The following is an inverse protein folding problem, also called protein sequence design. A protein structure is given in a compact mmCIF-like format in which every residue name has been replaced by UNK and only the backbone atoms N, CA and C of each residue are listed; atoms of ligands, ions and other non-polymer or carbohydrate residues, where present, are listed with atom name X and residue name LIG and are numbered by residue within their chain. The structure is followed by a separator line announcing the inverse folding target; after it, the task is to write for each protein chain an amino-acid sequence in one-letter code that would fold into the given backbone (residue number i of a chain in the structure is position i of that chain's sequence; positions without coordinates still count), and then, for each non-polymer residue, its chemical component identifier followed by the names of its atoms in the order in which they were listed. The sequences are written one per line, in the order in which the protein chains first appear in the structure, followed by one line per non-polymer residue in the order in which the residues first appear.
data_IF_370865765516
#
_entry.id   IF_370865765516
#
_cell.length_a   1.000
_cell.length_b   1.000
_cell.length_c   1.000
_cell.angle_alpha   90.00
_cell.angle_beta   90.00
_cell.angle_gamma   90.00
#
_symmetry.space_group_name_H-M   'P 1'
#
loop_
_entity.id
_entity.type
_entity.pdbx_description
1 polymer ?
#
# COMPACT_ATOMS: atom_id res chain seq x y z
N UNK A 1 3.49 -1.34 28.19
CA UNK A 1 2.56 -1.60 27.24
C UNK A 1 3.46 -2.34 26.27
N UNK A 2 3.55 -3.47 25.78
CA UNK A 2 4.56 -3.83 24.65
C UNK A 2 3.42 -3.78 23.34
N UNK A 3 3.73 -3.25 21.85
CA UNK A 3 2.64 -3.28 20.68
C UNK A 3 3.76 -3.99 19.73
N UNK A 4 3.33 -5.14 19.09
CA UNK A 4 3.69 -5.75 17.74
C UNK A 4 3.21 -5.37 16.62
N UNK A 5 3.91 -4.00 15.92
CA UNK A 5 3.71 -4.08 14.74
C UNK A 5 4.01 -4.90 13.41
N UNK A 6 3.04 -5.03 12.43
CA UNK A 6 3.78 -5.95 11.56
C UNK A 6 3.26 -5.59 10.17
N UNK A 7 3.49 -6.04 9.21
CA UNK A 7 3.38 -5.11 7.45
C UNK A 7 3.29 -6.91 6.84
N UNK A 8 2.80 -6.74 5.69
CA UNK A 8 2.67 -7.64 4.36
C UNK A 8 0.93 -7.58 4.28
N UNK A 9 0.59 -6.72 4.87
CA UNK A 9 -0.97 -6.50 4.42
C UNK A 9 -1.41 -6.37 2.65
N UNK A 10 -0.69 -5.78 2.14
CA UNK A 10 -0.71 -6.02 0.83
C UNK A 10 -0.16 -6.93 0.02
N UNK A 11 0.51 -7.99 0.34
CA UNK A 11 1.07 -9.72 -0.22
C UNK A 11 2.58 -9.16 -0.56
N UNK A 12 3.30 -7.63 -0.44
CA UNK A 12 4.51 -7.82 -0.14
C UNK A 12 5.23 -7.54 0.91
N UNK A 13 6.52 -7.20 0.64
CA UNK A 13 7.05 -6.05 2.10
C UNK A 13 6.74 -6.37 3.47
N UNK A 14 6.26 -7.79 3.92
CA UNK A 14 6.34 -8.43 5.08
C UNK A 14 6.82 -8.41 6.05
N UNK A 15 7.13 -7.75 7.17
CA UNK A 15 7.78 -6.90 8.15
C UNK A 15 7.35 -6.55 9.59
N UNK A 16 8.10 -6.53 10.52
CA UNK A 16 7.55 -6.18 12.05
C UNK A 16 8.20 -5.10 12.97
N UNK A 17 7.63 -4.53 14.03
CA UNK A 17 8.75 -3.49 14.56
C UNK A 17 7.72 -3.88 15.84
N UNK A 18 8.58 -3.82 17.00
CA UNK A 18 8.08 -3.93 18.41
C UNK A 18 8.65 -2.60 19.43
N UNK A 19 7.32 -1.91 19.76
CA UNK A 19 7.54 -0.78 20.20
C UNK A 19 7.37 -0.95 22.12
N UNK A 20 8.23 -0.87 23.13
CA UNK A 20 7.86 -0.99 24.33
C UNK A 20 7.98 0.51 24.90
N UNK A 21 6.58 0.68 25.07
CA UNK A 21 6.55 1.93 26.23
C UNK A 21 6.53 3.26 25.52
N UNK A 22 6.30 3.17 24.11
CA UNK A 22 6.25 4.34 23.05
C UNK A 22 7.60 4.47 22.04
N UNK A 23 8.52 3.43 22.67
CA UNK A 23 9.86 3.64 22.02
C UNK A 23 9.97 2.31 20.81
N UNK A 24 10.35 2.40 19.79
CA UNK A 24 10.81 1.66 19.08
C UNK A 24 12.37 0.51 19.70
N UNK A 25 11.75 -0.31 19.86
CA UNK A 25 12.66 -1.04 20.33
C UNK A 25 13.95 -1.86 19.22
N UNK A 26 12.90 -2.64 17.70
CA UNK A 26 13.09 -3.22 17.11
C UNK A 26 12.66 -3.15 15.83
N UNK A 27 13.44 -3.62 14.48
CA UNK A 27 12.43 -3.32 13.08
C UNK A 27 13.23 -4.05 12.35
N UNK A 28 12.13 -4.86 11.75
CA UNK A 28 13.30 -5.78 10.53
C UNK A 28 12.18 -6.10 9.71
N UNK A 29 12.55 -6.43 7.90
CA UNK A 29 12.05 -6.38 6.91
C UNK A 29 12.13 -8.38 6.99
N UNK A 30 11.37 -8.96 6.16
CA UNK A 30 11.04 -10.63 6.41
C UNK A 30 11.94 -10.96 5.20
N UNK A 31 12.10 -9.90 3.90
CA UNK A 31 13.39 -10.59 2.99
C UNK A 31 14.41 -10.36 3.38
N UNK A 32 14.81 -9.61 4.18
CA UNK A 32 16.65 -9.91 4.79
C UNK A 32 16.53 -11.16 5.69
N UNK A 33 15.62 -11.96 5.83
CA UNK A 33 16.02 -13.23 6.61
C UNK A 33 15.66 -14.51 5.58
N UNK A 34 15.05 -14.59 4.71
CA UNK A 34 14.45 -15.26 3.45
C UNK A 34 15.16 -15.09 2.60
N UNK A 35 15.66 -13.81 2.42
CA UNK A 35 16.70 -13.59 1.57
C UNK A 35 15.92 -14.01 -0.12
N UNK A 36 14.79 -13.73 0.00
CA UNK A 36 13.48 -13.31 -1.36
C UNK A 36 12.92 -12.05 -0.83
N UNK A 37 13.54 -11.37 -2.37
CA UNK A 37 12.95 -10.10 -2.53
C UNK A 37 11.56 -9.04 -2.17
N UNK A 38 11.21 -8.37 -1.51
CA UNK A 38 10.03 -8.39 -1.07
C UNK A 38 9.02 -9.27 -0.62
N UNK A 39 9.46 -10.41 0.09
CA UNK A 39 8.91 -11.87 0.40
C UNK A 39 7.35 -11.68 0.36
N UNK A 40 6.89 -12.10 -1.00
CA UNK A 40 5.82 -12.06 -1.57
C UNK A 40 4.91 -12.95 -1.03
N UNK A 41 3.58 -12.37 -0.60
CA UNK A 41 3.01 -13.70 0.03
C UNK A 41 3.58 -14.41 0.99
N UNK A 42 4.18 -14.11 1.87
CA UNK A 42 4.89 -14.44 3.43
C UNK A 42 4.52 -13.58 4.30
N UNK A 43 4.01 -14.28 5.53
CA UNK A 43 3.74 -13.63 6.97
C UNK A 43 5.21 -13.07 7.28
N UNK A 44 5.77 -11.72 8.20
CA UNK A 44 6.80 -11.82 8.70
C UNK A 44 7.11 -12.71 10.39
N UNK A 45 7.30 -14.12 9.90
CA UNK A 45 7.69 -14.94 10.86
C UNK A 45 8.92 -14.85 11.12
N UNK A 46 9.99 -14.35 10.85
CA UNK A 46 11.59 -14.15 10.87
C UNK A 46 11.76 -12.91 11.41
N UNK A 47 11.61 -11.88 11.15
CA UNK A 47 10.93 -10.19 11.60
C UNK A 47 10.70 -10.23 12.82
N UNK A 48 9.53 -11.38 13.50
CA UNK A 48 8.93 -10.86 14.59
C UNK A 48 9.62 -12.09 15.78
N UNK A 49 10.70 -12.95 15.57
CA UNK A 49 11.28 -13.99 16.13
C UNK A 49 12.30 -12.87 16.65
N UNK A 50 13.03 -11.93 15.29
CA UNK A 50 14.06 -10.84 15.83
C UNK A 50 14.21 -10.04 16.77
N UNK A 51 12.45 -9.27 16.35
CA UNK A 51 12.38 -8.35 17.51
C UNK A 51 11.86 -8.91 18.75
N UNK A 52 11.60 -9.99 19.48
CA UNK A 52 11.26 -10.39 20.25
C UNK A 52 12.62 -10.89 20.61
N UNK A 53 13.51 -11.77 19.94
CA UNK A 53 14.61 -11.78 20.96
C UNK A 53 15.75 -10.61 21.20
N UNK A 54 15.28 -9.39 20.01
CA UNK A 54 16.44 -8.43 20.44
C UNK A 54 15.67 -7.22 21.46
N UNK A 55 14.45 -7.74 21.98
CA UNK A 55 14.14 -7.26 23.39
C UNK A 55 14.39 -7.63 24.47
N UNK A 56 14.79 -8.93 24.17
CA UNK A 56 14.30 -9.81 25.41
C UNK A 56 13.63 -10.32 26.39
N UNK A 57 12.21 -10.49 25.24
CA UNK A 57 10.97 -10.73 26.00
C UNK A 57 10.65 -12.07 25.21
N UNK A 58 9.63 -12.70 26.62
CA UNK A 58 9.20 -14.21 25.75
C UNK A 58 7.54 -13.19 24.67
N UNK A 59 7.00 -14.29 23.90
CA UNK A 59 6.34 -13.84 22.96
C UNK A 59 4.75 -13.74 24.10
N UNK A 60 4.72 -14.14 25.09
CA UNK A 60 3.64 -13.71 25.72
C UNK A 60 3.06 -13.00 26.44
N UNK A 61 4.62 -12.01 26.29
CA UNK A 61 4.43 -10.71 26.75
C UNK A 61 3.89 -9.56 26.10
N UNK A 62 3.72 -9.47 24.49
CA UNK A 62 3.27 -8.93 23.88
C UNK A 62 1.50 -8.38 23.85
N UNK A 63 1.39 -7.17 24.15
CA UNK A 63 -0.17 -6.44 24.45
C UNK A 63 -0.80 -6.75 23.46
N UNK A 64 -0.25 -6.37 22.62
CA UNK A 64 -1.40 -5.64 21.21
C UNK A 64 -0.88 -5.98 19.79
N UNK A 65 -1.42 -6.21 18.92
CA UNK A 65 -1.10 -6.05 17.91
C UNK A 65 -1.66 -5.56 17.00
N UNK A 66 -0.55 -4.28 16.56
CA UNK A 66 -1.33 -3.78 15.00
C UNK A 66 -0.90 -4.20 13.34
N UNK A 67 -1.68 -4.23 12.92
CA UNK A 67 -1.82 -4.63 11.17
C UNK A 67 -2.56 -3.55 10.52
N UNK A 68 -1.77 -2.75 9.11
CA UNK A 68 -1.97 -1.94 8.74
C UNK A 68 -2.75 -2.25 7.35
N UNK A 69 -3.85 -2.77 8.13
CA UNK A 69 -5.18 -2.94 7.25
C UNK A 69 -6.40 -3.17 7.93
N UNK A 70 -7.30 -2.21 7.65
CA UNK A 70 -8.50 -2.11 8.12
C UNK A 70 -9.54 -2.34 7.26
N UNK A 71 -10.76 -2.33 8.22
CA UNK A 71 -11.96 -3.06 7.39
C UNK A 71 -12.81 -1.61 6.98
N UNK A 72 -13.54 -1.37 5.97
CA UNK A 72 -13.63 -0.53 4.84
C UNK A 72 -15.55 -0.22 5.39
N UNK A 73 -16.29 0.51 5.31
CA UNK A 73 -17.73 0.40 5.74
C UNK A 73 -18.01 0.49 4.29
N UNK A 74 -19.33 -0.13 4.12
CA UNK A 74 -20.00 0.13 2.69
C UNK A 74 -20.30 1.61 2.75
N UNK A 75 -20.72 2.08 3.93
CA UNK A 75 -21.09 3.79 3.38
C UNK A 75 -19.46 4.23 3.39
N UNK A 76 -18.20 4.11 3.11
CA UNK A 76 -17.31 4.68 2.89
C UNK A 76 -17.86 5.41 1.33
N UNK A 77 -17.20 6.35 0.85
CA UNK A 77 -16.77 7.30 -0.42
C UNK A 77 -15.90 6.39 -1.07
N UNK A 78 -14.69 5.65 -0.66
CA UNK A 78 -13.50 4.90 -1.45
C UNK A 78 -14.21 3.70 -2.13
N UNK A 79 -15.08 3.00 -1.67
CA UNK A 79 -15.70 1.62 -2.07
C UNK A 79 -16.71 2.73 -3.64
N UNK A 80 -17.40 3.02 -3.49
CA UNK A 80 -18.30 3.51 -4.53
C UNK A 80 -17.87 4.59 -5.43
N UNK A 81 -16.72 5.32 -4.92
CA UNK A 81 -15.38 5.92 -6.32
C UNK A 81 -14.83 4.88 -6.32
N UNK A 82 -14.53 3.49 -6.32
CA UNK A 82 -14.06 2.43 -6.85
C UNK A 82 -14.82 1.54 -7.84
N UNK A 83 -15.85 1.37 -7.49
CA UNK A 83 -17.01 0.66 -7.94
C UNK A 83 -17.33 1.48 -9.30
N UNK A 84 -17.88 2.98 -9.23
CA UNK A 84 -18.05 4.15 -10.21
C UNK A 84 -16.71 4.02 -11.10
N UNK A 85 -15.57 4.57 -10.91
CA UNK A 85 -14.58 4.53 -11.64
C UNK A 85 -14.28 3.01 -12.30
N UNK A 86 -14.57 1.86 -12.31
CA UNK A 86 -14.34 0.78 -12.41
C UNK A 86 -15.75 0.03 -13.27
N UNK A 87 -16.81 0.71 -13.57
CA UNK A 87 -17.87 1.00 -14.44
C UNK A 87 -17.77 -0.61 -15.83
N UNK A 88 -16.28 -0.53 -15.95
CA UNK A 88 -15.99 -1.16 -17.78
C UNK A 88 -15.39 -2.39 -16.89
N UNK A 89 -15.29 -3.06 -15.64
CA UNK A 89 -14.89 -4.20 -15.03
C UNK A 89 -15.72 -4.16 -13.91
N UNK A 90 -17.09 -5.11 -14.17
CA UNK A 90 -18.45 -5.20 -13.13
C UNK A 90 -17.94 -6.58 -12.31
N UNK A 91 -16.93 -7.27 -12.42
CA UNK A 91 -16.79 -8.09 -11.87
C UNK A 91 -15.74 -7.36 -10.60
N UNK A 92 -14.96 -6.29 -10.65
CA UNK A 92 -14.67 -5.76 -9.75
C UNK A 92 -15.07 -4.88 -8.94
N UNK A 93 -16.25 -4.05 -9.70
CA UNK A 93 -17.11 -3.26 -8.98
C UNK A 93 -18.15 -4.15 -7.80
N UNK A 94 -18.57 -4.95 -8.51
CA UNK A 94 -19.30 -5.70 -7.77
C UNK A 94 -18.65 -6.49 -6.66
N UNK A 95 -17.42 -6.70 -6.45
CA UNK A 95 -16.12 -7.52 -5.47
C UNK A 95 -16.42 -6.23 -3.97
N UNK A 96 -15.93 -5.07 -5.05
CA UNK A 96 -16.13 -3.93 -3.95
C UNK A 96 -17.05 -3.62 -3.11
N UNK A 97 -18.12 -4.03 -3.53
CA UNK A 97 -19.72 -3.44 -2.77
C UNK A 97 -19.68 -4.74 -2.01
N UNK A 98 -19.82 -5.97 -2.43
CA UNK A 98 -20.38 -6.97 -1.53
C UNK A 98 -19.37 -8.27 -0.61
N UNK A 99 -17.78 -7.65 -1.32
CA UNK A 99 -16.60 -8.46 -0.66
C UNK A 99 -15.69 -7.45 -0.38
N UNK A 100 -15.40 -6.40 -0.16
CA UNK A 100 -14.33 -4.99 -0.27
C UNK A 100 -13.77 -5.92 1.13
N UNK A 101 -13.77 -6.29 2.30
CA UNK A 101 -12.88 -6.37 3.15
C UNK A 101 -12.67 -7.46 3.32
N UNK A 102 -13.08 -8.78 2.39
CA UNK A 102 -12.34 -10.25 1.92
C UNK A 102 -10.87 -9.98 2.00
N UNK A 103 -10.39 -8.54 1.79
CA UNK A 103 -8.39 -9.27 2.08
C UNK A 103 -8.29 -8.69 3.55
N UNK A 104 -9.57 -8.16 4.77
CA UNK A 104 -9.11 -7.84 5.58
C UNK A 104 -9.11 -9.39 6.33
N UNK A 105 -10.33 -9.83 5.92
CA UNK A 105 -10.73 -11.27 7.13
C UNK A 105 -9.60 -12.37 6.51
N UNK A 106 -9.08 -12.13 5.37
CA UNK A 106 -7.87 -13.29 5.34
C UNK A 106 -6.52 -12.57 5.96
N UNK A 107 -6.52 -11.58 5.85
CA UNK A 107 -5.00 -11.06 6.43
C UNK A 107 -5.04 -11.05 7.98
N UNK A 108 -6.21 -11.16 8.54
CA UNK A 108 -6.54 -11.23 9.78
C UNK A 108 -6.26 -12.21 10.17
N UNK A 109 -7.09 -13.62 9.58
CA UNK A 109 -6.89 -15.06 9.87
C UNK A 109 -5.24 -15.61 9.93
N UNK A 110 -4.59 -15.31 8.91
CA UNK A 110 -3.02 -15.17 9.01
C UNK A 110 -2.55 -14.75 10.24
N UNK A 111 -2.96 -13.37 10.37
CA UNK A 111 -2.23 -13.11 11.52
C UNK A 111 -2.35 -13.73 12.52
N UNK A 112 -3.85 -14.04 12.83
CA UNK A 112 -4.33 -14.94 13.74
C UNK A 112 -3.15 -15.99 14.11
N UNK A 113 -3.22 -17.19 13.01
CA UNK A 113 -2.35 -18.15 12.85
C UNK A 113 -0.80 -17.86 13.27
N UNK A 114 -0.30 -16.91 12.44
CA UNK A 114 1.15 -16.73 12.66
C UNK A 114 1.56 -16.57 14.47
N UNK A 115 0.13 -15.48 15.36
CA UNK A 115 0.63 -15.27 16.51
C UNK A 115 0.71 -16.67 17.15
N UNK A 116 -0.34 -18.00 17.21
CA UNK A 116 -0.26 -19.05 18.06
C UNK A 116 0.79 -19.73 17.24
N UNK A 117 1.59 -19.88 16.08
CA UNK A 117 2.57 -20.81 15.78
C UNK A 117 3.44 -19.77 16.34
N UNK A 118 3.66 -18.96 16.76
CA UNK A 118 5.00 -18.02 17.08
C UNK A 118 4.96 -18.36 19.34
N UNK A 119 3.88 -18.94 19.61
CA UNK A 119 3.38 -18.99 21.18
C UNK A 119 3.17 -17.53 21.38
N UNK A 120 2.57 -16.26 21.04
CA UNK A 120 1.96 -15.33 21.33
C UNK A 120 0.80 -15.23 21.85
N UNK A 121 0.09 -16.16 21.30
CA UNK A 121 -1.62 -16.14 21.77
C UNK A 121 -2.24 -15.35 21.20
N UNK A 122 -2.97 -15.70 20.46
CA UNK A 122 -3.97 -14.86 19.59
C UNK A 122 -5.61 -14.64 20.17
N UNK A 123 -5.81 -15.25 20.90
CA UNK A 123 -6.81 -15.21 22.25
C UNK A 123 -6.18 -14.05 22.84
N UNK A 124 -5.12 -13.96 23.39
CA UNK A 124 -4.62 -12.92 24.94
C UNK A 124 -4.47 -11.48 24.45
N UNK A 125 -4.13 -11.36 22.94
CA UNK A 125 -3.03 -10.28 22.36
C UNK A 125 -4.88 -9.32 22.21
N UNK A 126 -4.42 -7.77 21.91
CA UNK A 126 -5.52 -6.78 21.41
C UNK A 126 -5.22 -6.49 20.34
N UNK A 127 -5.70 -7.36 19.25
CA UNK A 127 -5.86 -6.94 18.23
C UNK A 127 -6.24 -5.46 17.50
N UNK A 128 -5.31 -4.46 16.61
CA UNK A 128 -6.05 -3.39 16.27
C UNK A 128 -5.40 -3.65 14.74
N UNK A 129 -6.37 -3.56 13.98
CA UNK A 129 -6.29 -2.83 12.78
C UNK A 129 -6.56 -1.61 12.43
N UNK A 130 -5.23 -1.09 11.31
CA UNK A 130 -5.24 0.30 11.31
C UNK A 130 -4.94 0.93 9.70
N UNK A 131 -5.92 1.90 9.61
CA UNK A 131 -6.00 2.27 8.29
C UNK A 131 -4.77 2.04 7.63
N UNK A 132 -4.67 1.62 6.48
CA UNK A 132 -3.05 1.67 5.69
C UNK A 132 -2.57 3.09 5.48
N UNK A 133 -3.01 3.65 4.65
CA UNK A 133 -2.75 5.25 4.89
C UNK A 133 -2.45 5.86 6.41
N UNK A 134 -3.05 5.67 6.95
CA UNK A 134 -2.62 6.76 8.28
C UNK A 134 -1.86 5.73 9.04
N UNK A 135 -0.74 4.34 8.82
CA UNK A 135 -0.22 3.66 9.47
C UNK A 135 1.56 4.69 8.71
N UNK A 136 1.40 4.62 6.99
CA UNK A 136 1.65 5.31 6.38
C UNK A 136 2.31 7.00 6.98
N UNK A 137 1.26 7.11 7.20
CA UNK A 137 1.11 9.11 7.53
C UNK A 137 2.46 9.05 9.24
N UNK A 138 1.53 7.68 9.96
CA UNK A 138 2.48 7.70 11.14
C UNK A 138 3.40 7.54 11.52
N UNK A 139 4.09 6.52 10.76
CA UNK A 139 4.91 6.11 10.25
C UNK A 139 6.19 7.40 9.91
N UNK A 140 5.93 8.13 8.84
CA UNK A 140 6.64 9.69 8.65
C UNK A 140 6.46 10.47 10.04
N UNK A 141 4.93 11.14 10.67
CA UNK A 141 4.55 11.88 11.78
C UNK A 141 5.95 11.36 13.08
N UNK A 142 5.13 10.29 13.27
CA UNK A 142 5.62 10.56 14.90
C UNK A 142 7.29 10.35 15.35
N UNK A 143 7.54 9.47 13.75
CA UNK A 143 9.48 9.73 13.68
C UNK A 143 9.87 10.99 13.46
N UNK A 144 9.17 11.66 13.07
CA UNK A 144 9.68 13.27 12.41
C UNK A 144 10.46 14.11 13.20
N UNK A 145 9.58 14.10 14.70
CA UNK A 145 10.16 14.59 15.85
C UNK A 145 9.45 15.94 15.96
N UNK A 146 8.36 16.61 14.63
CA UNK A 146 7.64 17.44 14.58
C UNK A 146 6.55 17.83 16.03
N UNK A 147 6.82 18.73 16.34
CA UNK A 147 5.54 18.85 17.54
C UNK A 147 4.68 19.73 17.31
N UNK A 148 4.93 20.85 16.11
CA UNK A 148 3.82 21.77 15.28
C UNK A 148 3.69 21.34 14.54
N UNK A 149 2.15 22.04 14.16
CA UNK A 149 1.07 21.48 12.81
C UNK A 149 2.22 21.37 12.24
N UNK A 150 2.07 19.99 11.32
CA UNK A 150 2.67 19.72 10.00
C UNK A 150 1.97 19.09 8.91
N UNK A 151 2.12 19.57 7.58
CA UNK A 151 1.72 18.43 6.48
C UNK A 151 2.16 16.63 6.59
N UNK A 152 0.70 16.60 6.24
CA UNK A 152 1.09 15.30 5.55
C UNK A 152 0.96 14.66 4.15
N UNK A 153 1.72 14.05 3.37
CA UNK A 153 1.80 13.50 2.60
C UNK A 153 1.80 12.21 2.10
N UNK A 154 1.06 11.44 1.90
CA UNK A 154 1.48 10.23 1.64
C UNK A 154 0.94 9.65 0.30
N UNK A 155 1.65 9.38 -0.68
CA UNK A 155 1.48 9.34 -2.39
C UNK A 155 1.85 6.80 -2.56
N UNK A 156 0.45 6.51 -2.32
CA UNK A 156 1.20 5.19 -2.56
C UNK A 156 0.31 4.78 -4.00
N UNK A 157 0.80 3.30 -4.30
CA UNK A 157 0.00 2.58 -5.26
C UNK A 157 -1.65 2.23 -5.28
N UNK A 158 -1.87 1.67 -3.89
CA UNK A 158 -3.26 1.31 -2.87
C UNK A 158 -2.99 0.65 -1.85
N UNK A 159 -3.94 1.34 -0.94
CA UNK A 159 -4.26 0.75 0.39
C UNK A 159 -5.07 -0.32 0.29
N UNK A 160 -6.25 -0.42 1.51
CA UNK A 160 -7.80 -0.78 0.90
C UNK A 160 -8.31 -0.18 -0.14
N UNK A 161 -8.38 1.14 -0.86
CA UNK A 161 -8.42 1.89 -1.75
C UNK A 161 -7.97 3.16 -1.87
N UNK A 162 -7.92 3.58 -0.54
CA UNK A 162 -6.85 5.24 -0.63
C UNK A 162 -5.53 5.18 -1.44
N UNK A 163 -5.16 5.73 -2.05
CA UNK A 163 -3.78 5.88 -3.30
C UNK A 163 -3.38 7.39 -2.75
N UNK A 164 -3.76 8.10 -2.34
CA UNK A 164 -2.83 9.29 -1.58
C UNK A 164 -3.93 9.57 -0.25
N UNK A 165 -3.12 10.40 0.64
CA UNK A 165 -3.12 10.60 1.97
C UNK A 165 -2.83 12.45 1.90
N UNK A 166 -3.90 13.32 2.32
CA UNK A 166 -3.41 14.68 2.64
C UNK A 166 -4.32 15.13 4.06
N UNK A 167 -2.78 15.49 5.12
CA UNK A 167 -3.83 15.64 6.46
C UNK A 167 -2.75 16.66 7.24
N UNK A 168 -2.70 16.46 8.27
CA UNK A 168 -1.89 17.60 9.25
C UNK A 168 -1.26 16.89 10.42
N UNK A 169 -0.26 16.39 11.35
CA UNK A 169 0.24 16.20 12.23
C UNK A 169 0.10 17.33 13.22
N UNK A 170 -0.32 17.24 14.81
CA UNK A 170 -0.56 18.25 15.73
C UNK A 170 -0.63 17.90 16.66
N UNK A 171 0.22 17.90 17.94
CA UNK A 171 0.17 17.37 19.22
C UNK A 171 0.37 15.76 19.55
N UNK A 172 0.91 14.82 18.31
CA UNK A 172 0.80 13.76 18.41
C UNK A 172 -0.60 12.92 17.52
N UNK A 173 -1.17 13.98 17.58
CA UNK A 173 -2.59 13.55 16.76
C UNK A 173 -2.56 13.89 14.66
N UNK A 174 -3.22 12.67 14.20
CA UNK A 174 -2.81 12.72 12.84
C UNK A 174 -4.45 13.19 12.35
N UNK A 175 -4.68 14.29 11.41
CA UNK A 175 -5.49 14.91 11.27
C UNK A 175 -5.59 14.64 9.82
N UNK A 176 -6.98 13.77 8.59
CA UNK A 176 -7.07 13.57 7.91
C UNK A 176 -8.12 14.50 7.13
N UNK A 177 -7.51 15.22 6.19
CA UNK A 177 -8.32 16.07 5.33
C UNK A 177 -8.87 15.35 4.47
N UNK A 178 -7.65 14.65 3.12
CA UNK A 178 -8.43 14.76 1.75
C UNK A 178 -7.57 13.32 1.52
N UNK A 179 -8.23 12.34 0.60
CA UNK A 179 -7.87 11.09 0.33
C UNK A 179 -8.14 10.77 -1.03
N UNK A 180 -7.72 10.17 -1.99
CA UNK A 180 -7.56 10.33 -2.77
C UNK A 180 -8.09 8.43 -3.26
N UNK A 181 -8.55 8.03 -4.48
CA UNK A 181 -8.94 6.23 -4.46
C UNK A 181 -8.50 5.96 -5.57
N UNK A 182 -8.62 4.59 -6.00
CA UNK A 182 -8.15 3.74 -6.91
C UNK A 182 -9.69 3.82 -7.63
N UNK A 183 -9.41 3.89 -8.84
CA UNK A 183 -7.59 4.01 -9.60
C UNK A 183 -7.18 5.05 -10.07
N UNK A 184 -7.54 6.16 -9.40
CA UNK A 184 -6.89 7.46 -9.22
C UNK A 184 -5.27 7.70 -8.15
N UNK A 185 -4.80 6.96 -8.83
CA UNK A 185 -3.42 6.46 -8.32
C UNK A 185 -1.92 7.02 -8.81
N UNK A 186 -1.49 8.12 -8.59
CA UNK A 186 0.34 8.21 -9.00
C UNK A 186 1.11 7.40 -8.86
N UNK A 187 1.15 6.55 -7.71
CA UNK A 187 1.90 5.31 -7.86
C UNK A 187 1.58 4.24 -8.78
N UNK A 188 0.41 3.53 -9.40
CA UNK A 188 -0.32 3.25 -10.03
C UNK A 188 0.05 3.75 -11.22
N UNK A 189 -0.22 5.17 -11.53
CA UNK A 189 0.31 5.72 -12.58
C UNK A 189 1.78 5.51 -13.38
N UNK A 190 3.04 5.70 -12.19
CA UNK A 190 4.16 5.36 -12.10
C UNK A 190 4.75 4.28 -12.10
N UNK A 191 4.03 3.05 -11.68
CA UNK A 191 4.00 1.72 -12.07
C UNK A 191 3.59 0.99 -13.72
N UNK A 192 2.58 1.62 -14.05
CA UNK A 192 1.95 1.38 -15.49
C UNK A 192 2.88 1.86 -16.40
N UNK A 193 3.77 2.95 -16.28
CA UNK A 193 5.02 3.65 -17.38
C UNK A 193 6.08 3.16 -16.96
N UNK A 194 6.18 2.37 -15.62
CA UNK A 194 7.39 0.84 -15.06
C UNK A 194 7.10 0.09 -16.14
N UNK A 195 5.96 -0.57 -16.38
CA UNK A 195 5.57 -1.42 -17.13
C UNK A 195 5.72 -1.46 -18.40
N UNK A 196 5.45 -0.35 -19.13
CA UNK A 196 5.27 -0.22 -20.17
C UNK A 196 6.80 0.26 -21.07
N UNK A 197 8.03 0.89 -19.82
CA UNK A 197 9.35 0.62 -20.44
C UNK A 197 9.86 -0.45 -19.95
N UNK A 198 9.53 -2.19 -20.05
CA UNK A 198 9.97 -2.93 -19.68
C UNK A 198 10.25 -3.21 -18.23
N UNK A 199 10.37 -2.57 -17.62
CA UNK A 199 10.87 -3.46 -15.82
C UNK A 199 9.07 -3.79 -15.39
N UNK A 200 9.53 -4.56 -14.38
CA UNK A 200 8.54 -4.84 -13.56
C UNK A 200 7.61 -3.98 -12.50
N UNK A 201 6.71 -3.90 -12.56
CA UNK A 201 5.77 -2.95 -11.09
C UNK A 201 6.10 -3.45 -10.02
N UNK A 202 6.31 -2.14 -9.08
CA UNK A 202 6.71 -2.67 -7.53
C UNK A 202 8.34 -3.30 -7.60
N UNK A 203 8.67 -2.77 -8.63
CA UNK A 203 9.94 -3.42 -8.18
C UNK A 203 10.92 -1.84 -9.27
N UNK A 204 10.93 -2.14 -10.19
CA UNK A 204 10.91 -1.28 -11.36
C UNK A 204 11.46 0.30 -11.22
N UNK A 205 10.21 1.22 -10.64
CA UNK A 205 10.38 1.96 -10.12
C UNK A 205 11.21 3.21 -10.42
N UNK A 206 12.18 2.53 -8.93
CA UNK A 206 13.74 3.17 -9.09
C UNK A 206 14.63 3.24 -10.02
N UNK A 207 14.45 2.38 -10.80
CA UNK A 207 15.30 2.28 -12.22
C UNK A 207 15.11 3.50 -12.86
N UNK A 208 13.50 3.65 -13.33
CA UNK A 208 12.89 4.61 -14.39
C UNK A 208 13.49 5.86 -13.32
N UNK A 209 13.24 5.91 -12.44
CA UNK A 209 13.40 7.40 -11.82
C UNK A 209 15.26 7.52 -12.05
N UNK A 210 15.92 6.28 -11.64
CA UNK A 210 17.40 6.70 -12.10
C UNK A 210 17.93 6.79 -13.46
N UNK A 211 16.99 6.93 -14.20
CA UNK A 211 17.31 7.04 -15.77
C UNK A 211 16.67 8.39 -15.87
N UNK A 212 15.18 8.82 -15.17
CA UNK A 212 15.00 9.77 -15.64
C UNK A 212 15.38 11.65 -16.07
N UNK A 213 16.97 11.54 -15.16
CA UNK A 213 17.31 12.69 -15.28
C UNK A 213 18.60 12.52 -16.91
N UNK A 214 18.42 11.40 -17.63
CA UNK A 214 19.35 11.44 -19.39
C UNK A 214 18.00 11.51 -19.87
N UNK A 215 16.61 11.84 -19.73
CA UNK A 215 15.36 11.66 -20.77
C UNK A 215 15.54 13.52 -21.05
N UNK A 216 14.49 13.52 -22.03
CA UNK A 216 14.07 14.72 -22.84
C UNK A 216 12.88 15.13 -22.23
N UNK A 217 12.50 16.04 -21.26
CA UNK A 217 11.18 16.13 -20.60
C UNK A 217 9.99 17.02 -22.01
N UNK A 218 10.72 16.71 -22.97
CA UNK A 218 9.91 17.64 -23.90
C UNK A 218 9.63 16.88 -25.03
N UNK A 219 10.06 15.87 -25.20
CA UNK A 219 9.81 14.81 -26.14
C UNK A 219 8.42 14.28 -26.36
N UNK A 220 7.64 14.09 -25.38
CA UNK A 220 6.34 13.25 -25.11
C UNK A 220 5.44 14.34 -23.97
N UNK A 221 4.30 14.79 -24.10
CA UNK A 221 3.68 15.48 -23.30
C UNK A 221 2.23 14.81 -22.76
N UNK A 222 2.91 14.22 -21.34
CA UNK A 222 2.35 13.34 -20.47
C UNK A 222 0.63 13.93 -20.04
N UNK A 223 0.08 15.37 -20.11
CA UNK A 223 -0.93 16.02 -19.71
C UNK A 223 -2.45 14.76 -19.54
N UNK A 224 -2.18 14.35 -21.29
CA UNK A 224 -3.69 13.14 -21.24
C UNK A 224 -3.74 12.39 -20.04
N UNK A 225 -2.83 11.92 -19.12
CA UNK A 225 -2.47 10.69 -18.06
C UNK A 225 -3.32 11.64 -17.67
N UNK A 226 -3.38 12.59 -16.59
CA UNK A 226 -4.05 13.27 -15.57
C UNK A 226 -5.07 14.69 -16.00
N UNK A 227 -6.10 14.69 -15.40
CA UNK A 227 -6.94 15.84 -15.41
C UNK A 227 -6.81 16.19 -13.94
N UNK A 228 -6.16 17.16 -13.77
CA UNK A 228 -6.62 17.57 -12.66
C UNK A 228 -7.62 19.32 -12.59
N UNK A 229 -7.87 18.57 -11.70
CA UNK A 229 -9.33 20.28 -11.33
C UNK A 229 -9.44 20.47 -9.98
N UNK A 230 -9.06 21.60 -9.74
CA UNK A 230 -9.17 22.40 -8.50
C UNK A 230 -8.05 21.53 -7.73
N UNK A 231 -8.95 21.31 -6.97
CA UNK A 231 -7.97 20.53 -5.11
C UNK A 231 -8.18 18.13 -6.10
N UNK A 232 -8.61 18.52 -7.05
CA UNK A 232 -8.98 17.08 -7.44
C UNK A 232 -8.29 16.80 -8.82
N UNK A 233 -7.89 15.39 -8.76
CA UNK A 233 -6.98 14.69 -9.98
C UNK A 233 -7.52 13.48 -10.89
N UNK A 234 -8.22 13.21 -11.71
CA UNK A 234 -8.54 11.90 -12.36
C UNK A 234 -7.71 11.39 -13.07
N UNK A 235 -7.51 9.96 -13.13
CA UNK A 235 -6.54 9.48 -13.53
C UNK A 235 -7.57 8.80 -15.10
N UNK A 236 -6.68 9.08 -16.48
CA UNK A 236 -7.37 8.71 -17.42
C UNK A 236 -7.01 7.03 -17.75
N UNK A 237 -8.10 6.66 -17.05
CA UNK A 237 -8.37 4.69 -16.84
C UNK A 237 -8.65 4.32 -18.25
N UNK A 238 -8.49 4.95 -19.67
CA UNK A 238 -8.15 4.64 -20.85
C UNK A 238 -6.68 4.38 -21.40
N UNK A 239 -5.87 4.82 -20.49
CA UNK A 239 -4.42 4.71 -20.71
C UNK A 239 -3.86 4.18 -19.65
N UNK A 240 -3.96 4.53 -18.91
CA UNK A 240 -2.90 4.14 -17.30
C UNK A 240 -3.73 3.58 -16.43
N UNK A 241 -3.60 2.96 -15.22
CA UNK A 241 -4.36 2.37 -14.12
C UNK A 241 -5.57 1.33 -14.52
N UNK A 242 -5.26 0.62 -15.68
CA UNK A 242 -6.19 -0.40 -16.32
C UNK A 242 -6.49 -1.44 -15.25
N UNK A 243 -7.70 -1.72 -15.05
CA UNK A 243 -8.34 -2.86 -14.52
C UNK A 243 -9.10 -3.91 -15.88
N UNK A 244 -9.07 -4.83 -15.20
CA UNK A 244 -10.21 -5.87 -16.50
C UNK A 244 -9.77 -6.01 -17.63
N UNK A 245 -11.02 -5.57 -18.15
CA UNK A 245 -11.14 -5.86 -19.68
C UNK A 245 -10.29 -4.43 -20.84
N UNK A 246 -9.67 -3.65 -20.13
CA UNK A 246 -8.95 -2.38 -20.66
C UNK A 246 -7.05 -2.87 -20.51
N UNK A 247 -6.72 -3.62 -19.90
CA UNK A 247 -5.24 -4.14 -19.98
C UNK A 247 -5.08 -4.39 -20.87
N UNK A 248 -4.09 -4.26 -21.16
CA UNK A 248 -3.27 -4.67 -22.57
C UNK A 248 -2.44 -5.91 -22.21
N UNK A 249 -2.28 -6.91 -23.16
CA UNK A 249 -2.45 -8.44 -22.49
C UNK A 249 -0.86 -9.03 -23.77
N UNK A 250 -0.08 -9.22 -23.27
CA UNK A 250 1.03 -9.91 -24.20
C UNK A 250 1.61 -11.39 -23.77
N UNK A 251 1.79 -12.51 -23.97
CA UNK A 251 2.04 -13.54 -23.83
C UNK A 251 1.75 -14.17 -22.43
N UNK A 252 0.42 -14.03 -22.51
CA UNK A 252 -0.44 -14.52 -21.16
C UNK A 252 -0.28 -13.54 -19.55
N UNK A 253 0.23 -12.46 -19.62
CA UNK A 253 0.85 -11.36 -19.00
C UNK A 253 -0.22 -9.97 -19.37
N UNK A 254 -0.42 -9.50 -18.42
CA UNK A 254 -1.46 -8.17 -18.40
C UNK A 254 -0.79 -7.28 -17.40
N UNK A 255 -0.96 -5.94 -18.18
CA UNK A 255 -0.36 -5.13 -17.46
C UNK A 255 -1.22 -3.50 -17.15
N UNK A 256 -0.78 -3.09 -16.36
CA UNK A 256 -1.50 -1.77 -15.78
C UNK A 256 -2.06 -0.65 -16.82
N UNK A 257 -1.51 -0.91 -17.71
CA UNK A 257 -1.79 0.25 -18.66
C UNK A 257 -3.01 -0.27 -20.42
N UNK A 258 -3.37 0.00 -20.98
CA UNK A 258 -4.02 0.24 -21.95
C UNK A 258 -3.65 -0.34 -23.47
N UNK A 259 -4.15 -1.01 -24.79
CA UNK A 259 -3.48 -1.07 -26.02
C UNK A 259 -3.51 0.69 -26.57
N UNK A 260 -4.31 1.44 -26.16
CA UNK A 260 -4.18 3.17 -26.35
C UNK A 260 -2.53 3.75 -25.61
N UNK A 261 -2.36 3.22 -24.82
CA UNK A 261 -1.20 3.64 -24.58
C UNK A 261 0.21 3.43 -25.81
N UNK A 262 -0.08 2.50 -26.01
CA UNK A 262 1.26 1.30 -26.94
C UNK A 262 0.70 2.28 -28.23
N UNK A 263 -0.55 2.59 -28.75
CA UNK A 263 -0.93 3.38 -29.67
C UNK A 263 -0.06 4.64 -30.02
N UNK A 264 -0.26 5.39 -28.79
CA UNK A 264 0.41 6.84 -28.34
C UNK A 264 1.81 7.03 -28.46
N UNK A 265 2.24 5.95 -27.87
CA UNK A 265 3.93 6.23 -27.31
C UNK A 265 4.83 5.18 -28.08
N UNK A 266 4.10 4.16 -28.67
CA UNK A 266 4.80 2.89 -29.66
C UNK A 266 5.22 1.82 -28.70
N UNK A 267 5.52 0.57 -29.11
CA UNK A 267 5.85 -0.64 -28.93
C UNK A 267 6.72 -0.47 -27.15
N UNK A 268 5.69 -1.41 -26.52
CA UNK A 268 6.72 -1.82 -25.18
C UNK A 268 7.98 -2.24 -25.36
N UNK A 269 8.92 -1.65 -24.86
CA UNK A 269 10.82 -1.70 -24.72
C UNK A 269 10.87 -2.92 -24.21
#
# INVERSE_FOLDING_TARGET
MIVLGLSGAVNHDASAALYIDGKLVAAAEEERFLRDKHAKGKMPYEAVKFCLQRAGIKPSQVDVVAFPYAEISLKSPARWHYAKRHWYAPDRAITALFSGNRRYWRNHKNVMKMLDDLEIGSSRVKFIPVEHHLAHASSAYHLSGFKDKCAIIGIDGKGEYATTFFGYGENGKIHKIKEFYDPDSLGGLYGALTEFLGFEMLDGEFKVMGMAPYGDPKRFDFSRLIECTGDDFKVNTKLVNCLGLRRYKKDGKSYYFSPKLIEWLGNMR
#
